data_IF_383695513959
#
_entry.id   IF_383695513959
#
_cell.length_a   1.000
_cell.length_b   1.000
_cell.length_c   1.000
_cell.angle_alpha   90.00
_cell.angle_beta   90.00
_cell.angle_gamma   90.00
#
_symmetry.space_group_name_H-M   'P 1'
#
loop_
_entity.id
_entity.type
_entity.pdbx_description
1 polymer ?
#
# COMPACT_ATOMS: atom_id res chain seq x y z
N UNK A 1 -14.95 7.15 13.64
CA UNK A 1 -14.27 7.19 12.40
C UNK A 1 -14.90 6.31 10.92
N UNK A 2 -16.39 6.81 10.56
CA UNK A 2 -16.88 5.87 9.97
C UNK A 2 -16.76 6.18 8.26
N UNK A 3 -15.42 5.73 8.12
CA UNK A 3 -15.27 5.50 6.57
C UNK A 3 -16.18 4.20 6.20
N UNK A 4 -17.30 4.82 5.41
CA UNK A 4 -17.81 3.10 4.80
C UNK A 4 -16.70 1.86 4.11
N UNK A 5 -16.14 0.79 5.17
CA UNK A 5 -15.24 -0.15 5.07
C UNK A 5 -15.70 -1.08 3.75
N UNK A 6 -16.41 -1.12 3.76
CA UNK A 6 -16.96 -1.70 2.03
C UNK A 6 -17.04 -1.21 0.69
N UNK A 7 -16.29 0.33 0.63
CA UNK A 7 -16.05 0.95 -0.33
C UNK A 7 -14.51 0.95 -0.48
N UNK A 8 -13.58 0.61 0.35
CA UNK A 8 -12.20 0.48 0.61
C UNK A 8 -11.75 -0.67 -0.33
N UNK A 9 -10.30 -0.38 -0.67
CA UNK A 9 -9.90 -1.10 -1.57
C UNK A 9 -9.44 -2.73 -0.78
N UNK A 10 -9.32 -2.09 0.24
CA UNK A 10 -8.87 -3.65 0.88
C UNK A 10 -9.83 -4.34 0.93
N UNK A 11 -11.35 -3.90 1.77
CA UNK A 11 -12.58 -4.52 1.33
C UNK A 11 -12.82 -4.91 0.39
N UNK A 12 -12.48 -4.89 -0.55
CA UNK A 12 -12.90 -5.41 -1.70
C UNK A 12 -11.91 -6.35 -2.42
N UNK A 13 -10.55 -6.42 -1.96
CA UNK A 13 -9.95 -7.19 -2.05
C UNK A 13 -10.11 -8.76 -1.44
N UNK A 14 -10.22 -8.38 0.05
CA UNK A 14 -10.60 -9.39 1.44
C UNK A 14 -11.40 -9.90 0.72
N UNK A 15 -12.94 -9.49 0.32
CA UNK A 15 -14.40 -9.84 -0.29
C UNK A 15 -14.14 -10.94 -1.31
N UNK A 16 -13.21 -10.62 -2.38
CA UNK A 16 -12.43 -11.19 -3.18
C UNK A 16 -11.78 -12.36 -3.31
N UNK A 17 -11.26 -12.39 -2.03
CA UNK A 17 -9.97 -13.60 -1.85
C UNK A 17 -11.24 -14.49 -0.96
N UNK A 18 -12.22 -13.84 0.18
CA UNK A 18 -12.66 -14.92 1.23
C UNK A 18 -13.91 -15.44 0.11
N UNK A 19 -14.23 -14.66 -0.84
CA UNK A 19 -14.93 -15.73 -2.11
C UNK A 19 -14.40 -16.60 -2.66
N UNK A 20 -13.16 -16.46 -2.95
CA UNK A 20 -12.57 -17.70 -3.24
C UNK A 20 -12.19 -18.65 -2.96
N UNK A 21 -11.84 -18.16 -1.47
CA UNK A 21 -12.07 -19.63 -0.11
C UNK A 21 -13.03 -20.17 -0.09
N UNK A 22 -14.39 -19.83 -0.24
CA UNK A 22 -15.93 -20.28 0.13
C UNK A 22 -15.68 -21.27 -1.26
N UNK A 23 -15.38 -21.06 -2.38
CA UNK A 23 -15.45 -21.89 -3.50
C UNK A 23 -15.06 -23.09 -3.14
N UNK A 24 -13.30 -22.97 -2.41
CA UNK A 24 -12.34 -24.48 -2.02
C UNK A 24 -13.17 -24.89 -0.86
N UNK A 25 -14.10 -24.33 -0.08
CA UNK A 25 -14.20 -25.10 1.69
C UNK A 25 -15.96 -25.26 2.19
N UNK A 26 -16.28 -26.14 1.91
CA UNK A 26 -18.33 -26.36 1.67
C UNK A 26 -18.22 -25.68 3.23
N UNK A 27 -17.53 -25.85 4.20
CA UNK A 27 -18.36 -25.31 5.90
C UNK A 27 -18.40 -23.46 5.65
N UNK A 28 -17.82 -22.90 4.94
CA UNK A 28 -17.78 -21.36 4.54
C UNK A 28 -19.02 -21.25 3.58
N UNK A 29 -19.08 -22.18 2.59
CA UNK A 29 -20.05 -21.98 1.60
C UNK A 29 -21.60 -22.04 2.81
N UNK A 30 -22.02 -23.00 3.36
CA UNK A 30 -22.74 -22.92 4.72
C UNK A 30 -23.23 -22.06 5.51
N UNK A 31 -22.82 -21.16 5.45
CA UNK A 31 -22.83 -19.46 6.37
C UNK A 31 -23.83 -18.81 5.55
N UNK A 32 -24.77 -17.67 6.23
CA UNK A 32 -25.58 -16.98 5.93
C UNK A 32 -24.70 -15.90 5.02
N UNK A 33 -25.44 -15.55 4.33
CA UNK A 33 -24.39 -14.34 3.55
C UNK A 33 -24.61 -13.17 4.78
N UNK A 34 -25.41 -12.78 5.72
CA UNK A 34 -24.92 -11.99 6.56
C UNK A 34 -23.54 -12.32 7.42
N UNK A 35 -23.54 -13.43 8.17
CA UNK A 35 -22.44 -13.86 8.68
C UNK A 35 -20.89 -13.86 7.54
N UNK A 36 -21.42 -14.31 6.21
CA UNK A 36 -20.34 -13.61 5.53
C UNK A 36 -19.82 -12.36 4.98
N UNK A 37 -20.51 -11.67 5.15
CA UNK A 37 -20.70 -10.16 4.85
C UNK A 37 -19.74 -9.50 6.50
N UNK A 38 -20.50 -9.79 7.07
CA UNK A 38 -19.95 -9.51 9.10
C UNK A 38 -18.39 -10.10 9.11
N UNK A 39 -18.24 -11.19 8.50
CA UNK A 39 -16.74 -11.68 8.69
C UNK A 39 -15.83 -11.40 8.52
N UNK A 40 -16.08 -10.97 6.62
CA UNK A 40 -15.45 -9.81 5.85
C UNK A 40 -15.03 -8.26 6.32
N UNK A 41 -16.09 -7.72 6.73
CA UNK A 41 -15.85 -6.39 7.33
C UNK A 41 -15.23 -6.48 8.38
N UNK A 42 -15.35 -7.61 9.33
CA UNK A 42 -14.00 -7.80 10.60
C UNK A 42 -12.49 -7.97 10.22
N UNK A 43 -12.65 -8.57 9.11
CA UNK A 43 -11.02 -9.02 8.90
C UNK A 43 -10.75 -7.77 8.22
N UNK A 44 -11.06 -6.91 7.12
CA UNK A 44 -11.09 -5.94 6.39
C UNK A 44 -10.85 -4.92 7.39
N UNK A 45 -11.64 -4.97 8.57
CA UNK A 45 -11.14 -3.59 9.80
C UNK A 45 -10.17 -4.19 10.34
N UNK A 46 -9.90 -5.12 10.47
CA UNK A 46 -8.62 -5.73 11.41
C UNK A 46 -7.17 -5.59 10.63
N UNK A 47 -7.42 -5.98 8.98
CA UNK A 47 -6.49 -5.65 8.37
C UNK A 47 -6.35 -4.43 8.23
N UNK A 48 -6.73 -3.31 7.75
CA UNK A 48 -6.53 -1.72 7.82
C UNK A 48 -6.23 -1.20 8.83
N UNK A 49 -6.69 -1.85 10.48
CA UNK A 49 -5.65 -1.07 11.52
C UNK A 49 -4.43 -1.79 11.63
N UNK A 50 -4.00 -2.75 11.32
CA UNK A 50 -2.30 -3.94 11.18
C UNK A 50 -1.86 -2.95 9.90
N UNK A 51 -2.34 -2.36 8.74
CA UNK A 51 -2.18 -1.48 7.97
C UNK A 51 -1.65 -0.05 7.87
N UNK A 52 -2.62 0.69 8.85
CA UNK A 52 -2.08 1.83 9.61
C UNK A 52 -1.04 1.82 10.16
N UNK A 53 -1.00 1.11 11.08
CA UNK A 53 0.07 1.31 12.12
C UNK A 53 1.53 0.31 11.62
N UNK A 54 1.10 -0.63 10.84
CA UNK A 54 2.43 -0.90 9.88
C UNK A 54 2.83 0.09 8.93
N UNK A 55 2.31 1.21 8.55
CA UNK A 55 1.96 1.76 7.24
C UNK A 55 2.87 2.86 8.14
N UNK A 56 2.58 3.35 9.27
CA UNK A 56 3.62 4.77 10.28
C UNK A 56 4.85 3.91 10.65
N UNK A 57 5.21 3.17 11.09
CA UNK A 57 6.42 2.07 11.29
C UNK A 57 7.18 2.11 9.75
N UNK A 58 6.86 1.94 9.00
CA UNK A 58 7.23 1.86 7.90
C UNK A 58 7.56 3.06 6.84
N UNK A 59 6.64 3.82 7.43
CA UNK A 59 7.07 5.52 6.51
C UNK A 59 8.45 5.85 7.69
N UNK A 60 8.10 5.82 8.92
CA UNK A 60 9.40 6.31 9.45
C UNK A 60 10.93 5.56 9.12
N UNK A 61 10.40 4.09 8.53
CA UNK A 61 11.69 3.31 8.57
C UNK A 61 12.56 3.74 7.01
N UNK A 62 11.32 3.92 5.69
CA UNK A 62 11.38 4.54 4.37
C UNK A 62 12.42 5.88 5.05
N UNK A 63 12.43 6.67 6.09
CA UNK A 63 12.69 7.90 6.08
C UNK A 63 14.31 7.86 6.49
N UNK A 64 13.96 6.94 7.69
CA UNK A 64 15.54 6.69 8.06
C UNK A 64 16.26 5.80 7.20
N UNK A 65 16.14 5.35 6.08
CA UNK A 65 16.62 4.42 4.89
C UNK A 65 17.17 5.31 4.23
N UNK A 66 16.08 6.06 3.40
CA UNK A 66 16.67 6.92 2.78
C UNK A 66 17.55 8.30 3.03
N UNK A 67 17.84 8.73 4.59
CA UNK A 67 18.71 9.35 5.16
C UNK A 67 20.29 8.76 5.37
N UNK A 68 20.34 7.50 5.24
CA UNK A 68 21.29 6.49 5.33
C UNK A 68 21.46 6.19 3.99
N UNK A 69 21.21 5.86 2.87
CA UNK A 69 21.50 6.16 1.75
C UNK A 69 22.49 7.78 1.10
N UNK A 70 21.59 8.62 1.85
CA UNK A 70 21.53 9.83 1.41
C UNK A 70 23.21 9.76 1.69
N UNK A 71 23.81 9.69 3.33
CA UNK A 71 24.90 10.05 4.11
C UNK A 71 25.68 9.03 3.02
N UNK A 72 25.62 8.01 2.51
CA UNK A 72 26.67 7.06 1.75
C UNK A 72 26.57 7.18 0.59
N UNK A 73 25.97 8.50 -0.33
CA UNK A 73 25.77 7.68 -2.00
C UNK A 73 26.59 8.04 -2.25
N UNK A 74 27.92 8.26 -2.31
CA UNK A 74 28.79 7.70 -2.84
C UNK A 74 29.85 6.52 -3.19
N UNK A 75 29.31 5.31 -1.78
CA UNK A 75 29.70 4.14 -1.76
C UNK A 75 29.03 3.35 -2.73
N UNK A 76 28.00 3.78 -3.05
CA UNK A 76 26.84 2.76 -3.90
C UNK A 76 26.14 3.23 -4.98
N UNK A 77 26.53 2.92 -5.79
CA UNK A 77 25.51 3.45 -7.39
C UNK A 77 23.99 3.56 -7.06
N UNK A 78 23.29 2.59 -5.96
CA UNK A 78 22.16 2.95 -6.49
C UNK A 78 21.46 3.91 -4.97
N UNK A 79 22.29 4.49 -4.24
CA UNK A 79 22.58 4.99 -3.44
C UNK A 79 22.86 6.36 -4.04
N UNK A 80 23.54 6.67 -4.63
CA UNK A 80 23.82 7.65 -5.51
C UNK A 80 22.50 8.15 -6.51
N UNK A 81 21.86 7.07 -7.14
CA UNK A 81 20.86 7.34 -8.21
C UNK A 81 19.64 7.40 -7.66
N UNK A 82 19.38 7.17 -5.95
CA UNK A 82 18.13 7.44 -5.64
C UNK A 82 18.38 8.95 -5.08
N UNK A 83 19.22 9.65 -4.92
CA UNK A 83 19.70 10.77 -4.68
C UNK A 83 19.57 11.84 -5.93
N UNK A 84 20.10 11.40 -6.66
CA UNK A 84 20.29 11.92 -8.20
C UNK A 84 18.66 12.28 -8.61
N UNK A 85 17.91 11.02 -8.55
CA UNK A 85 16.52 11.22 -8.89
C UNK A 85 15.45 11.92 -8.06
N UNK A 86 15.68 12.14 -6.71
CA UNK A 86 15.57 12.98 -5.72
C UNK A 86 15.88 14.51 -5.86
N UNK A 87 17.00 14.67 -6.14
CA UNK A 87 17.47 16.35 -6.32
C UNK A 87 17.35 16.69 -7.79
N UNK A 88 16.93 15.66 -8.99
CA UNK A 88 16.19 16.24 -10.25
C UNK A 88 14.55 16.16 -9.83
N UNK A 89 14.37 15.52 -9.25
CA UNK A 89 12.56 16.02 -8.77
C UNK A 89 12.79 17.47 -8.15
N UNK A 90 13.49 17.97 -7.32
CA UNK A 90 13.03 18.86 -6.66
C UNK A 90 13.56 19.93 -7.61
N UNK A 91 14.84 19.81 -8.27
CA UNK A 91 15.36 20.67 -9.33
C UNK A 91 13.78 21.37 -10.42
N UNK A 92 13.22 20.25 -10.63
CA UNK A 92 11.91 20.38 -11.41
C UNK A 92 10.92 21.40 -10.41
N UNK A 93 10.73 20.82 -9.34
CA UNK A 93 9.92 21.82 -8.82
C UNK A 93 10.00 22.92 -8.00
N UNK A 94 11.97 23.33 -8.26
CA UNK A 94 12.16 24.39 -7.78
C UNK A 94 12.45 25.62 -9.16
N UNK A 95 12.39 24.99 -10.52
CA UNK A 95 12.50 25.70 -11.57
C UNK A 95 11.40 26.46 -11.92
N UNK A 96 11.09 27.04 -13.11
CA UNK A 96 9.69 27.73 -13.27
C UNK A 96 8.88 27.19 -13.66
N UNK A 97 7.21 26.98 -13.68
CA UNK A 97 5.88 26.09 -13.86
C UNK A 97 5.74 26.80 -14.33
N UNK A 98 6.24 27.98 -15.29
CA UNK A 98 5.16 28.28 -16.63
C UNK A 98 4.16 29.19 -15.97
N UNK A 99 3.80 29.65 -17.49
CA UNK A 99 2.45 30.87 -16.52
C UNK A 99 1.27 29.83 -17.20
N UNK A 100 -0.12 29.89 -16.35
CA UNK A 100 -1.38 29.27 -16.43
C UNK A 100 -0.87 27.55 -15.87
N UNK A 101 -2.53 27.36 -16.09
CA UNK A 101 -3.08 25.81 -15.09
C UNK A 101 -1.95 25.06 -16.27
N UNK A 102 -1.44 24.69 -17.72
CA UNK A 102 -1.21 24.19 -18.72
C UNK A 102 0.02 23.21 -17.61
N UNK A 103 1.29 25.12 -17.66
CA UNK A 103 2.57 24.72 -17.20
C UNK A 103 2.58 24.03 -15.93
N UNK A 104 1.80 24.62 -15.42
CA UNK A 104 1.50 23.70 -13.88
C UNK A 104 1.72 21.97 -13.91
N UNK A 105 0.67 22.03 -14.70
CA UNK A 105 0.32 20.64 -14.87
C UNK A 105 1.63 19.22 -15.53
N UNK A 106 2.19 20.06 -16.61
CA UNK A 106 3.34 19.23 -16.83
C UNK A 106 4.40 19.41 -16.33
N UNK A 107 4.84 20.23 -14.93
CA UNK A 107 5.88 19.93 -14.24
C UNK A 107 5.27 18.84 -13.47
N UNK A 108 4.25 18.72 -13.27
CA UNK A 108 3.70 17.99 -12.14
C UNK A 108 3.65 16.55 -12.34
N UNK A 109 3.50 16.49 -13.96
CA UNK A 109 3.49 14.84 -14.58
C UNK A 109 5.63 15.07 -14.88
N UNK A 110 6.26 15.94 -15.14
CA UNK A 110 7.40 15.34 -15.10
C UNK A 110 8.06 15.33 -13.99
N UNK A 111 7.54 15.81 -12.85
CA UNK A 111 8.08 15.07 -11.27
C UNK A 111 7.41 13.50 -11.03
N UNK A 112 6.55 13.59 -11.48
CA UNK A 112 5.98 11.96 -11.38
C UNK A 112 6.26 11.03 -11.67
N UNK A 113 6.91 11.23 -12.91
CA UNK A 113 7.56 10.35 -13.94
C UNK A 113 8.99 10.21 -13.66
N UNK A 114 9.50 11.34 -13.00
CA UNK A 114 10.38 11.25 -12.16
C UNK A 114 10.55 10.23 -11.04
N UNK A 115 9.98 10.46 -10.48
CA UNK A 115 9.70 9.85 -9.00
C UNK A 115 9.34 8.34 -9.15
N UNK A 116 8.62 8.25 -10.12
CA UNK A 116 7.92 6.84 -10.41
C UNK A 116 8.79 5.70 -10.20
N UNK A 117 9.36 5.72 -10.65
CA UNK A 117 10.40 4.39 -10.16
C UNK A 117 10.90 4.00 -8.57
N UNK A 118 11.51 5.50 -7.92
CA UNK A 118 11.53 5.59 -6.15
C UNK A 118 10.05 5.62 -5.70
N UNK A 119 8.54 5.62 -6.33
CA UNK A 119 7.08 5.52 -5.48
C UNK A 119 7.20 3.54 -5.61
N UNK A 120 7.74 2.81 -6.94
CA UNK A 120 7.18 1.81 -6.86
C UNK A 120 8.16 0.99 -6.03
N UNK A 121 9.40 1.41 -5.48
CA UNK A 121 10.03 0.77 -5.27
C UNK A 121 9.53 1.09 -3.58
N UNK A 122 9.14 1.75 -3.56
CA UNK A 122 8.54 1.83 -1.87
C UNK A 122 6.84 1.38 -1.92
N UNK A 123 5.81 1.26 -2.87
CA UNK A 123 4.85 1.85 -2.39
C UNK A 123 4.44 -0.54 -2.85
N UNK A 124 5.69 -1.54 -3.56
CA UNK A 124 5.40 -2.08 -3.69
C UNK A 124 5.37 -3.18 -2.26
N UNK A 125 6.42 -2.96 -1.61
CA UNK A 125 6.79 -3.47 -0.30
C UNK A 125 5.32 -3.66 0.61
N UNK A 126 4.51 -2.76 0.49
CA UNK A 126 4.23 -1.89 1.29
C UNK A 126 2.35 -2.93 0.93
N UNK A 127 2.52 -2.53 -0.12
CA UNK A 127 1.07 -3.55 -1.08
C UNK A 127 1.26 -4.90 -1.07
N UNK A 128 2.50 -5.86 -0.76
CA UNK A 128 2.77 -6.85 -0.53
C UNK A 128 2.47 -6.89 0.72
N UNK A 129 3.27 -6.47 1.92
CA UNK A 129 2.57 -6.34 3.23
C UNK A 129 1.17 -6.71 3.20
N UNK A 130 0.26 -5.71 2.95
CA UNK A 130 -0.89 -5.78 2.71
C UNK A 130 -1.57 -7.15 2.60
N UNK A 131 -1.05 -7.89 1.40
CA UNK A 131 -1.85 -8.80 0.69
C UNK A 131 -1.54 -10.01 1.73
N UNK A 132 -0.64 -10.44 1.97
CA UNK A 132 0.06 -11.07 2.82
C UNK A 132 -0.77 -11.77 4.92
N UNK A 133 -0.84 -10.35 4.93
CA UNK A 133 -1.93 -9.86 6.43
C UNK A 133 -3.21 -10.17 5.94
N UNK A 134 -3.99 -9.86 5.14
CA UNK A 134 -5.12 -10.47 4.63
C UNK A 134 -5.62 -11.40 4.52
N UNK A 135 -4.44 -12.34 3.75
CA UNK A 135 -4.64 -13.76 3.50
C UNK A 135 -4.43 -14.59 4.66
N UNK A 136 -3.83 -14.29 5.70
CA UNK A 136 -2.91 -14.99 6.99
C UNK A 136 -4.25 -15.15 7.87
N UNK A 137 -5.01 -13.62 7.69
CA UNK A 137 -6.10 -13.44 8.91
C UNK A 137 -7.27 -14.17 8.13
N UNK A 138 -7.82 -14.12 6.81
CA UNK A 138 -8.57 -15.18 6.54
C UNK A 138 -8.48 -16.54 6.52
N UNK A 139 -7.30 -16.71 6.56
CA UNK A 139 -7.01 -18.90 7.18
C UNK A 139 -7.38 -18.42 8.54
N UNK A 140 -6.98 -17.83 9.43
CA UNK A 140 -7.02 -18.01 10.58
C UNK A 140 -8.18 -17.89 11.42
N UNK A 141 -9.32 -16.80 10.62
CA UNK A 141 -10.45 -16.90 10.58
C UNK A 141 -11.70 -18.25 10.47
N UNK A 142 -11.29 -18.49 9.08
CA UNK A 142 -11.47 -20.26 8.33
C UNK A 142 -11.16 -21.13 9.26
N UNK A 143 -9.86 -21.04 10.11
CA UNK A 143 -9.31 -22.41 11.04
C UNK A 143 -10.29 -22.43 12.26
N UNK A 144 -10.86 -20.92 12.43
CA UNK A 144 -11.37 -21.01 13.98
C UNK A 144 -12.82 -21.74 13.65
N UNK A 145 -13.01 -21.51 12.43
CA UNK A 145 -15.12 -21.86 12.14
C UNK A 145 -15.07 -23.37 12.24
N UNK A 146 -13.81 -23.95 12.06
CA UNK A 146 -13.55 -25.68 11.56
C UNK A 146 -13.26 -26.20 12.89
N UNK A 147 -13.05 -25.58 14.38
CA UNK A 147 -12.78 -25.93 15.32
C UNK A 147 -14.01 -25.88 16.36
#
# INVERSE_FOLDING_TARGET
MGLRIQKSLIYKYVSYRFKRECLNEPTLDCMSPSEKEGLCVAVAKKTSWIFLVFGAVYCCAVFWFTHYLWMFQEQSTFAKWLVDTLQSANDIIQGDWGYGMMGKRDIVFRVFFTLFPVILMMVIPLVAFMMVTANLLIRQMVDREKE
#
